data_IF_577178257202
#
_entry.id   IF_577178257202
#
_cell.length_a   1.000
_cell.length_b   1.000
_cell.length_c   1.000
_cell.angle_alpha   90.00
_cell.angle_beta   90.00
_cell.angle_gamma   90.00
#
_symmetry.space_group_name_H-M   'P 1'
#
loop_
_entity.id
_entity.type
_entity.pdbx_description
1 polymer ?
#
# COMPACT_ATOMS: atom_id res chain seq x y z
N UNK A 1 32.59 31.45 21.54
CA UNK A 1 32.55 30.59 22.08
C UNK A 1 33.30 29.22 21.16
N UNK A 2 34.46 28.45 21.05
CA UNK A 2 35.00 27.74 20.47
C UNK A 2 34.19 26.52 20.04
N UNK A 3 34.05 26.27 18.84
CA UNK A 3 33.25 25.14 18.01
C UNK A 3 34.37 24.05 18.03
N UNK A 4 34.48 22.99 18.88
CA UNK A 4 35.18 22.11 18.89
C UNK A 4 34.70 21.36 17.62
N UNK A 5 35.41 20.98 16.60
CA UNK A 5 35.00 20.19 15.38
C UNK A 5 34.98 18.44 15.92
N UNK A 6 34.03 17.25 16.14
CA UNK A 6 34.64 16.48 16.75
C UNK A 6 33.93 15.64 15.95
N UNK A 7 34.85 15.08 15.00
CA UNK A 7 35.35 13.51 14.22
C UNK A 7 34.33 12.75 15.01
N UNK A 8 33.82 12.29 13.92
CA UNK A 8 32.79 11.06 14.56
C UNK A 8 33.21 9.63 13.43
N UNK A 9 33.49 8.71 14.07
CA UNK A 9 34.01 7.52 13.01
C UNK A 9 32.62 6.46 12.90
N UNK A 10 31.81 6.07 12.27
CA UNK A 10 30.65 5.43 12.33
C UNK A 10 31.14 3.70 11.84
N UNK A 11 30.72 3.12 12.40
CA UNK A 11 30.77 1.47 12.73
C UNK A 11 29.45 0.74 12.81
N UNK A 12 29.38 -0.56 12.02
CA UNK A 12 27.96 -1.30 12.03
C UNK A 12 28.29 -1.92 13.59
N UNK A 13 27.66 -2.33 14.59
CA UNK A 13 27.23 -2.98 15.59
C UNK A 13 27.38 -4.05 15.33
N UNK A 14 28.59 -4.71 15.39
CA UNK A 14 28.73 -6.52 15.59
C UNK A 14 29.20 -6.87 17.17
N UNK A 15 28.58 -7.67 17.74
CA UNK A 15 29.26 -8.25 19.02
C UNK A 15 30.46 -8.50 18.83
N UNK A 16 31.46 -8.08 19.98
CA UNK A 16 32.56 -8.84 20.05
C UNK A 16 34.08 -7.82 19.18
N UNK A 17 33.46 -7.84 17.58
CA UNK A 17 34.07 -6.92 16.53
C UNK A 17 34.14 -5.36 16.66
N UNK A 18 33.16 -4.97 16.78
CA UNK A 18 32.64 -3.38 16.94
C UNK A 18 33.35 -3.17 18.31
N UNK A 19 33.47 -3.96 19.12
CA UNK A 19 34.20 -2.79 20.74
C UNK A 19 35.60 -3.04 20.84
N UNK A 20 36.43 -4.20 19.54
CA UNK A 20 37.62 -4.03 18.94
C UNK A 20 38.25 -2.75 18.59
N UNK A 21 37.32 -1.77 18.15
CA UNK A 21 37.99 -0.75 17.65
C UNK A 21 38.40 0.47 18.63
N UNK A 22 37.71 0.37 20.01
CA UNK A 22 38.22 1.29 20.96
C UNK A 22 38.97 1.78 21.48
N UNK A 23 40.34 0.78 21.69
CA UNK A 23 41.69 1.16 21.79
C UNK A 23 42.04 2.05 20.11
N UNK A 24 41.69 1.09 19.36
CA UNK A 24 42.36 2.01 17.73
C UNK A 24 41.92 3.14 17.15
N UNK A 25 40.97 3.89 17.52
CA UNK A 25 39.90 5.52 17.96
C UNK A 25 40.77 6.23 19.09
N UNK A 26 41.32 5.54 20.02
CA UNK A 26 41.29 6.53 21.36
C UNK A 26 42.49 7.66 20.78
N UNK A 27 43.48 7.20 19.85
CA UNK A 27 45.02 7.72 19.23
C UNK A 27 44.18 8.93 18.27
N UNK A 28 42.96 8.77 17.59
CA UNK A 28 42.47 9.57 16.50
C UNK A 28 41.88 10.81 16.84
N UNK A 29 41.72 11.11 18.24
CA UNK A 29 41.06 11.96 18.80
C UNK A 29 39.38 12.34 18.39
N UNK A 30 39.28 10.88 17.89
CA UNK A 30 38.04 10.55 17.52
C UNK A 30 36.83 10.01 18.13
N UNK A 31 35.52 10.24 17.79
CA UNK A 31 34.57 9.76 18.48
C UNK A 31 33.70 8.06 17.64
N UNK A 32 33.70 7.33 18.79
CA UNK A 32 33.45 6.42 18.12
C UNK A 32 31.32 6.35 18.22
N UNK A 33 30.85 6.24 16.85
CA UNK A 33 29.63 5.80 16.61
C UNK A 33 29.03 4.92 16.14
N UNK A 34 28.11 3.86 16.86
CA UNK A 34 27.53 2.79 17.00
C UNK A 34 26.28 2.66 15.82
N UNK A 35 25.89 2.28 14.07
CA UNK A 35 24.71 1.73 13.67
C UNK A 35 24.71 0.72 13.60
N UNK A 36 23.46 0.20 14.05
CA UNK A 36 22.59 -1.46 13.62
C UNK A 36 22.35 -1.75 11.96
N UNK A 37 22.58 -2.43 11.79
CA UNK A 37 22.82 -3.20 10.33
C UNK A 37 21.10 -3.38 10.45
N UNK A 38 20.08 -3.43 11.23
CA UNK A 38 18.96 -4.25 10.83
C UNK A 38 18.04 -2.42 10.83
N UNK A 39 17.93 -1.70 9.72
CA UNK A 39 17.39 -0.34 9.78
C UNK A 39 15.51 -0.90 9.46
N UNK A 40 14.96 -0.45 10.33
CA UNK A 40 13.52 -0.15 10.08
C UNK A 40 13.31 0.54 8.46
N UNK A 41 13.82 0.50 7.67
CA UNK A 41 13.94 1.25 6.57
C UNK A 41 13.94 0.15 5.34
N UNK A 42 14.53 -0.95 5.96
CA UNK A 42 14.81 -2.31 5.09
C UNK A 42 13.40 -2.86 5.53
N UNK A 43 13.18 -2.68 6.26
CA UNK A 43 11.52 -3.40 6.20
C UNK A 43 10.44 -3.17 6.19
N UNK A 44 9.98 -1.98 6.36
CA UNK A 44 9.00 -0.54 6.35
C UNK A 44 9.79 0.12 5.61
N UNK A 45 8.77 0.08 3.72
CA UNK A 45 9.34 1.06 3.11
C UNK A 45 7.94 2.24 2.87
N UNK A 46 8.55 3.31 2.63
CA UNK A 46 7.91 4.63 2.90
C UNK A 46 6.61 4.53 1.92
N UNK A 47 6.87 3.56 0.64
CA UNK A 47 5.88 3.12 0.06
C UNK A 47 5.05 2.39 0.06
N UNK A 48 3.66 2.48 -0.20
CA UNK A 48 2.93 1.14 -0.32
C UNK A 48 2.98 -0.17 -1.00
N UNK A 49 2.38 -0.93 -0.65
CA UNK A 49 2.36 -2.13 -1.48
C UNK A 49 1.54 -1.92 -2.91
N UNK A 50 1.93 -2.00 -4.51
CA UNK A 50 1.30 -1.53 -5.07
C UNK A 50 0.35 -2.65 -5.69
N UNK A 51 -0.62 -2.02 -5.37
CA UNK A 51 -1.56 -2.96 -5.55
C UNK A 51 -2.41 -3.10 -7.07
N UNK A 52 -2.17 -4.55 -7.18
CA UNK A 52 -2.67 -4.62 -9.27
C UNK A 52 -3.71 -4.15 -8.66
N UNK A 53 -4.48 -3.66 -10.20
CA UNK A 53 -5.26 -2.91 -10.26
C UNK A 53 -6.75 -3.48 -10.57
N UNK A 54 -6.76 -4.98 -10.14
CA UNK A 54 -7.99 -6.02 -9.47
C UNK A 54 -8.17 -5.46 -8.35
N UNK A 55 -7.27 -5.42 -7.55
CA UNK A 55 -7.67 -5.17 -5.90
C UNK A 55 -7.48 -3.59 -5.80
N UNK A 56 -7.85 -3.01 -6.53
CA UNK A 56 -8.12 -1.47 -6.42
C UNK A 56 -9.69 -1.31 -6.00
N UNK A 57 -9.39 -0.93 -4.56
CA UNK A 57 -11.29 -0.03 -4.70
C UNK A 57 -11.28 1.10 -5.35
N UNK A 58 -13.01 1.40 -5.25
CA UNK A 58 -13.26 2.47 -5.74
C UNK A 58 -13.28 2.48 -7.34
N UNK A 59 -13.01 1.09 -7.94
CA UNK A 59 -12.90 1.12 -9.40
C UNK A 59 -14.42 1.65 -10.13
N UNK A 60 -14.71 2.54 -10.32
CA UNK A 60 -16.08 2.61 -11.69
C UNK A 60 -15.82 1.61 -12.43
N UNK A 61 -16.68 1.30 -13.21
CA UNK A 61 -16.88 0.00 -14.14
C UNK A 61 -18.19 0.29 -14.86
N UNK A 62 -18.09 0.65 -16.86
CA UNK A 62 -19.15 0.40 -17.41
C UNK A 62 -19.70 -1.06 -17.99
N UNK A 63 -20.81 -1.20 -17.77
CA UNK A 63 -21.05 -2.44 -18.42
C UNK A 63 -22.17 -1.82 -19.86
N UNK A 64 -21.93 -2.23 -20.78
CA UNK A 64 -22.71 -1.66 -22.16
C UNK A 64 -23.92 -2.97 -22.05
N UNK A 65 -24.77 -2.03 -22.56
CA UNK A 65 -26.07 -2.77 -23.35
C UNK A 65 -25.76 -3.46 -24.74
N UNK A 66 -26.15 -4.76 -24.92
CA UNK A 66 -26.44 -5.00 -26.13
C UNK A 66 -26.97 -4.96 -27.34
N UNK A 67 -27.98 -4.72 -26.68
CA UNK A 67 -29.61 -3.79 -27.55
C UNK A 67 -29.56 -2.57 -27.68
N UNK A 68 -28.85 -1.75 -27.18
CA UNK A 68 -29.27 -0.22 -27.09
C UNK A 68 -27.90 0.30 -26.87
N UNK A 69 -28.07 1.89 -27.07
CA UNK A 69 -26.89 2.84 -26.20
C UNK A 69 -26.79 3.25 -25.11
N UNK A 70 -27.79 2.10 -23.98
CA UNK A 70 -27.61 2.42 -22.84
C UNK A 70 -26.06 1.86 -22.12
N UNK A 71 -26.02 1.73 -20.86
CA UNK A 71 -25.10 1.44 -20.32
C UNK A 71 -24.73 1.33 -18.55
N UNK A 72 -24.91 0.76 -17.95
CA UNK A 72 -25.00 0.47 -16.30
C UNK A 72 -23.53 0.83 -16.06
N UNK A 73 -23.34 1.91 -15.35
CA UNK A 73 -22.12 2.40 -14.62
C UNK A 73 -22.09 2.31 -13.31
N UNK A 74 -21.62 1.26 -12.39
CA UNK A 74 -21.37 1.01 -10.84
C UNK A 74 -19.72 1.71 -10.31
N UNK A 75 -19.78 1.72 -9.27
CA UNK A 75 -18.57 1.82 -8.52
C UNK A 75 -18.33 0.55 -7.72
N UNK A 76 -17.01 0.03 -7.29
CA UNK A 76 -16.76 -1.04 -6.92
C UNK A 76 -17.08 -0.80 -5.05
N UNK A 77 -17.50 -1.09 -4.20
CA UNK A 77 -17.51 -1.09 -2.87
C UNK A 77 -16.37 -2.06 -2.36
N UNK A 78 -15.64 -2.07 -1.35
CA UNK A 78 -14.39 -3.32 -1.33
C UNK A 78 -14.41 -4.72 -0.88
N UNK A 79 -13.51 -5.34 -1.55
CA UNK A 79 -13.98 -7.09 -1.57
C UNK A 79 -12.82 -7.45 -0.42
N UNK A 80 -13.15 -7.83 0.78
CA UNK A 80 -12.82 -9.20 1.22
C UNK A 80 -13.50 -9.81 2.12
N UNK A 81 -14.93 -9.69 2.22
CA UNK A 81 -16.03 -10.48 2.90
C UNK A 81 -17.17 -10.86 2.35
N UNK A 82 -16.80 -11.20 1.39
CA UNK A 82 -18.31 -11.28 0.01
C UNK A 82 -18.05 -12.34 -1.07
N UNK A 83 -16.93 -13.34 -0.99
CA UNK A 83 -16.98 -14.25 -1.44
C UNK A 83 -18.06 -16.08 -1.60
N UNK A 84 -17.96 -15.80 -0.18
CA UNK A 84 -19.01 -16.68 -0.13
C UNK A 84 -20.56 -17.25 0.65
N UNK A 85 -21.19 -15.50 0.73
CA UNK A 85 -22.82 -15.54 0.86
C UNK A 85 -23.30 -14.73 -0.79
N UNK A 86 -23.21 -14.63 -1.54
CA UNK A 86 -23.81 -14.03 -2.93
C UNK A 86 -23.78 -14.61 -4.02
N UNK A 87 -23.04 -16.14 -4.23
CA UNK A 87 -22.96 -16.89 -4.97
C UNK A 87 -24.46 -17.78 -5.42
N UNK A 88 -25.19 -17.74 -4.54
CA UNK A 88 -26.86 -18.31 -4.05
C UNK A 88 -27.84 -17.86 -4.60
N UNK A 89 -28.00 -16.22 -4.06
CA UNK A 89 -29.24 -15.35 -4.64
C UNK A 89 -28.93 -14.97 -5.64
N UNK A 90 -27.85 -14.16 -5.87
CA UNK A 90 -27.87 -13.31 -7.30
C UNK A 90 -28.23 -13.17 -9.00
N UNK A 91 -27.99 -15.33 -9.22
CA UNK A 91 -28.38 -15.46 -10.19
C UNK A 91 -30.02 -15.35 -10.60
N UNK A 92 -30.85 -15.65 -9.27
CA UNK A 92 -32.40 -14.99 -9.85
C UNK A 92 -33.24 -14.23 -10.20
N UNK A 93 -32.32 -12.68 -9.50
CA UNK A 93 -32.54 -11.64 -9.44
C UNK A 93 -32.07 -10.92 -10.84
N UNK A 94 -31.16 -10.95 -11.54
CA UNK A 94 -30.46 -10.52 -13.06
C UNK A 94 -31.67 -11.10 -14.14
N UNK A 95 -32.05 -12.37 -13.98
CA UNK A 95 -32.83 -12.57 -14.81
C UNK A 95 -34.53 -11.72 -15.35
N UNK A 96 -34.84 -10.93 -14.04
CA UNK A 96 -36.38 -10.50 -13.93
C UNK A 96 -36.19 -9.14 -14.08
N UNK A 97 -34.93 -8.51 -13.90
CA UNK A 97 -35.03 -6.41 -13.95
C UNK A 97 -34.85 -6.35 -15.62
N UNK A 98 -34.16 -6.94 -16.64
CA UNK A 98 -33.75 -6.95 -17.78
C UNK A 98 -35.26 -6.99 -18.62
N UNK A 99 -36.32 -7.00 -17.91
CA UNK A 99 -37.71 -7.06 -18.84
C UNK A 99 -38.10 -5.28 -18.56
N UNK A 100 -38.19 -4.69 -19.65
CA UNK A 100 -38.59 -3.42 -19.29
C UNK A 100 -37.96 -2.55 -19.18
N UNK A 101 -37.66 -1.01 -20.12
CA UNK A 101 -37.41 0.07 -20.17
C UNK A 101 -38.50 0.20 -19.03
N UNK A 102 -38.27 0.91 -17.81
CA UNK A 102 -38.73 1.92 -16.62
C UNK A 102 -38.36 3.04 -16.91
N UNK A 103 -39.48 4.13 -16.38
CA UNK A 103 -39.52 5.57 -17.35
C UNK A 103 -38.48 6.16 -17.07
N UNK A 104 -38.16 7.09 -17.88
CA UNK A 104 -37.71 8.20 -17.74
C UNK A 104 -38.20 9.47 -17.16
N UNK A 105 -38.01 9.23 -16.26
CA UNK A 105 -37.64 11.15 -15.24
C UNK A 105 -37.71 12.14 -16.12
N UNK A 106 -38.37 12.50 -16.82
CA UNK A 106 -38.08 13.66 -17.04
C UNK A 106 -37.92 14.95 -15.75
N UNK A 107 -37.06 15.75 -15.79
CA UNK A 107 -36.73 16.93 -14.58
C UNK A 107 -36.47 17.88 -15.37
N UNK A 108 -36.99 18.91 -14.50
CA UNK A 108 -37.53 20.40 -15.24
C UNK A 108 -36.03 21.20 -16.17
#
# INVERSE_FOLDING_TARGET
>A
MQTTNTNYFNIPYVPIFSEQFRPVVRDLQTKISYTGMNKLTRFIRVQKDILQKEKRNNVVYKIPCNDCNASYVGQTSTFEKQNQRTQKPHQKKYNATFRHHGPQAQKP
#
